data_IF_916423097976
#
_entry.id   IF_916423097976
#
_cell.length_a   1.000
_cell.length_b   1.000
_cell.length_c   1.000
_cell.angle_alpha   90.00
_cell.angle_beta   90.00
_cell.angle_gamma   90.00
#
_symmetry.space_group_name_H-M   'P 1'
#
loop_
_entity.id
_entity.type
_entity.pdbx_description
1 polymer ?
#
# COMPACT_ATOMS: atom_id res chain seq x y z
N UNK A 1 0.17 -12.75 12.34
CA UNK A 1 0.00 -11.55 13.28
C UNK A 1 0.01 -10.96 12.43
N UNK A 2 -0.53 -9.76 12.38
CA UNK A 2 -0.46 -8.75 11.83
C UNK A 2 0.31 -8.20 11.68
N UNK A 3 1.15 -6.96 10.59
CA UNK A 3 2.23 -5.99 10.33
C UNK A 3 1.69 -5.24 10.38
N UNK A 4 1.93 -3.90 10.45
CA UNK A 4 1.80 -2.55 9.88
C UNK A 4 2.30 -1.48 8.57
N UNK A 5 2.17 -1.41 7.33
CA UNK A 5 2.11 -1.04 6.14
C UNK A 5 1.96 0.46 6.75
N UNK A 6 3.05 1.38 6.47
CA UNK A 6 2.05 2.54 7.39
C UNK A 6 3.34 4.12 6.64
N UNK A 7 2.92 4.93 5.74
CA UNK A 7 4.04 5.89 5.44
C UNK A 7 3.04 7.34 5.11
N UNK A 8 3.73 8.04 4.29
CA UNK A 8 3.54 9.37 3.53
C UNK A 8 3.33 9.45 2.12
N UNK A 9 2.68 9.52 1.22
CA UNK A 9 2.50 9.60 -0.30
C UNK A 9 2.55 10.95 -0.74
N UNK A 10 3.42 11.83 -1.21
CA UNK A 10 4.02 12.91 -2.01
C UNK A 10 4.55 12.89 -3.32
N UNK A 11 4.19 13.57 -3.63
CA UNK A 11 4.71 14.43 -5.31
C UNK A 11 5.89 14.96 -5.00
N UNK A 12 6.61 14.91 -5.95
CA UNK A 12 8.20 15.57 -6.59
C UNK A 12 8.37 17.30 -5.32
N UNK A 13 7.16 17.60 -5.52
CA UNK A 13 7.39 18.95 -4.54
C UNK A 13 7.00 18.91 -2.92
N UNK A 14 6.92 17.88 -2.52
CA UNK A 14 6.45 17.63 -1.39
C UNK A 14 4.77 17.65 -0.56
N UNK A 15 4.48 17.92 -1.54
CA UNK A 15 2.70 17.97 -1.29
C UNK A 15 2.26 16.52 -1.64
N UNK A 16 1.55 16.51 -0.44
CA UNK A 16 -0.03 15.13 -0.28
C UNK A 16 -0.23 14.62 -2.20
N UNK A 17 -0.03 13.72 -2.25
CA UNK A 17 -1.28 13.05 -3.15
C UNK A 17 -2.59 12.71 -2.56
N UNK A 18 -3.44 13.69 -3.61
CA UNK A 18 -4.98 12.74 -3.36
C UNK A 18 -5.25 11.94 -4.25
N UNK A 19 -6.47 10.89 -3.94
CA UNK A 19 -6.93 10.56 -4.75
C UNK A 19 -6.37 9.25 -5.59
N UNK A 20 -5.39 8.82 -4.68
CA UNK A 20 -4.15 7.91 -5.28
C UNK A 20 -4.57 6.71 -4.63
N UNK A 21 -4.85 5.44 -5.45
CA UNK A 21 -5.23 4.18 -4.80
C UNK A 21 -4.05 3.21 -4.31
N UNK A 22 -3.54 2.89 -3.67
CA UNK A 22 -2.13 2.22 -2.89
C UNK A 22 -2.78 0.68 -2.97
N UNK A 23 -2.42 0.32 -3.75
CA UNK A 23 -2.18 -1.36 -3.93
C UNK A 23 -1.10 -1.83 -3.88
N UNK A 24 -1.54 -3.07 -2.65
CA UNK A 24 -0.31 -4.11 -1.85
C UNK A 24 -0.86 -5.08 -2.87
N UNK A 25 0.23 -5.75 -3.32
CA UNK A 25 -0.13 -7.21 -4.14
C UNK A 25 1.37 -8.40 -3.56
N UNK A 26 1.14 -8.92 -2.81
CA UNK A 26 1.59 -10.31 -2.09
C UNK A 26 2.68 -10.70 -3.15
N UNK A 27 4.10 -11.28 -3.42
CA UNK A 27 4.46 -11.76 -4.08
C UNK A 27 4.86 -12.90 -3.62
N UNK A 28 4.74 -14.23 -4.66
CA UNK A 28 4.18 -15.83 -4.09
C UNK A 28 6.33 -15.49 -3.53
N UNK A 29 6.29 -15.74 -2.54
CA UNK A 29 7.43 -16.64 -1.42
C UNK A 29 6.88 -16.96 -0.36
N UNK A 30 5.75 -17.39 -0.03
CA UNK A 30 4.97 -18.19 1.26
C UNK A 30 4.13 -18.91 0.87
N UNK A 31 4.01 -20.19 1.06
CA UNK A 31 3.06 -21.18 0.78
C UNK A 31 1.89 -21.41 0.74
N UNK A 32 1.00 -20.12 1.23
CA UNK A 32 -0.49 -19.86 1.65
C UNK A 32 -0.68 -18.94 1.13
N UNK A 33 -0.13 -17.50 0.32
CA UNK A 33 -1.16 -16.82 -0.35
C UNK A 33 -0.95 -16.75 -1.96
N UNK A 34 -1.65 -16.96 -2.39
CA UNK A 34 -2.83 -16.83 -3.72
C UNK A 34 -2.21 -15.31 -3.87
N UNK A 35 -1.72 -14.74 -4.96
CA UNK A 35 -1.88 -13.27 -5.65
C UNK A 35 -2.88 -12.40 -5.70
N UNK A 36 -3.43 -11.89 -4.87
CA UNK A 36 -4.53 -10.86 -4.17
C UNK A 36 -3.97 -9.75 -3.80
N UNK A 37 -4.33 -9.05 -4.33
CA UNK A 37 -4.64 -7.30 -3.34
C UNK A 37 -4.74 -7.81 -2.25
N UNK A 38 -4.02 -7.47 -1.13
CA UNK A 38 -4.04 -7.47 -0.26
C UNK A 38 -5.26 -6.00 0.58
N UNK A 39 -4.31 -5.23 0.20
CA UNK A 39 -5.48 -3.56 0.51
C UNK A 39 -5.39 -2.81 -0.38
N UNK A 40 -6.01 -1.99 -0.43
CA UNK A 40 -6.50 -0.93 -1.22
C UNK A 40 -7.01 0.63 -0.61
N UNK A 41 -6.04 1.30 -0.10
CA UNK A 41 -6.28 2.65 0.99
C UNK A 41 -5.66 3.98 -0.08
N UNK A 42 -6.72 5.30 0.07
CA UNK A 42 -6.48 6.32 -0.54
C UNK A 42 -6.38 7.09 0.58
N UNK A 43 -4.60 7.73 0.42
CA UNK A 43 -4.25 8.71 0.99
C UNK A 43 -5.09 9.39 2.26
N UNK A 44 -4.67 10.02 3.31
CA UNK A 44 -6.03 11.19 4.10
C UNK A 44 -5.09 12.42 3.09
N UNK A 45 -6.12 13.44 3.47
CA UNK A 45 -5.59 14.98 2.98
C UNK A 45 -4.25 15.32 3.22
N UNK A 46 -3.23 15.08 4.07
CA UNK A 46 -2.06 14.95 4.68
C UNK A 46 -1.31 13.95 3.72
N UNK A 47 -1.39 12.93 3.21
CA UNK A 47 -1.14 11.68 2.33
C UNK A 47 -0.64 10.64 3.00
N UNK A 48 -1.70 10.68 4.07
CA UNK A 48 -0.79 9.40 5.04
C UNK A 48 -1.77 8.19 4.70
N UNK A 49 -1.00 6.75 4.79
CA UNK A 49 -1.87 5.47 4.93
C UNK A 49 -1.11 4.80 5.55
N UNK A 50 -2.15 3.70 6.61
CA UNK A 50 -1.66 2.58 6.65
C UNK A 50 -2.62 1.20 6.69
N UNK A 51 -2.22 0.43 6.22
CA UNK A 51 -2.33 -1.03 5.97
C UNK A 51 -1.97 -2.06 7.68
N UNK A 52 -2.72 -3.27 7.73
CA UNK A 52 -2.71 -4.24 8.03
C UNK A 52 -2.42 -5.11 7.30
N UNK A 53 -1.04 -6.18 6.99
CA UNK A 53 -0.92 -7.07 6.80
C UNK A 53 -0.22 -8.29 7.29
N UNK A 54 0.37 -9.82 6.85
CA UNK A 54 1.02 -10.43 7.43
C UNK A 54 2.51 -9.91 6.59
N UNK A 55 3.44 -10.67 7.46
CA UNK A 55 4.63 -10.94 7.13
C UNK A 55 4.77 -11.82 5.81
N UNK A 56 5.75 -10.74 5.09
CA UNK A 56 5.78 -11.16 3.65
C UNK A 56 6.66 -10.18 2.56
N UNK A 57 6.66 -10.64 1.38
CA UNK A 57 7.23 -9.77 0.33
C UNK A 57 5.74 -9.49 -0.17
N UNK A 58 6.22 -8.08 -0.63
CA UNK A 58 4.51 -6.92 -1.44
C UNK A 58 5.23 -6.62 -2.68
N UNK A 59 4.73 -6.22 -3.81
CA UNK A 59 4.83 -5.50 -4.58
C UNK A 59 3.80 -4.21 -4.27
N UNK A 60 4.19 -3.14 -4.44
CA UNK A 60 3.10 -1.98 -4.38
C UNK A 60 3.04 -1.24 -5.82
N UNK A 61 1.92 -0.79 -6.01
CA UNK A 61 1.25 -0.05 -7.13
C UNK A 61 0.54 1.30 -6.97
N UNK A 62 0.90 2.21 -6.88
CA UNK A 62 0.21 3.66 -6.92
C UNK A 62 -0.69 3.77 -7.95
N UNK A 63 -1.68 3.84 -8.06
CA UNK A 63 -2.64 4.18 -8.87
C UNK A 63 -3.00 5.37 -9.08
N UNK A 64 -2.96 6.64 -9.92
CA UNK A 64 -3.19 8.32 -9.55
C UNK A 64 -4.32 7.99 -10.51
N UNK A 65 -5.82 8.25 -10.46
CA UNK A 65 -7.25 8.50 -10.96
C UNK A 65 -6.52 9.86 -12.02
#
# INVERSE_FOLDING_TARGET
MAVKISGVLKDGTGKPVQNCTIQLKARRNSTTVVVNTVGSENPDEAGRYSMDVEYGQYSVILQVD
#
